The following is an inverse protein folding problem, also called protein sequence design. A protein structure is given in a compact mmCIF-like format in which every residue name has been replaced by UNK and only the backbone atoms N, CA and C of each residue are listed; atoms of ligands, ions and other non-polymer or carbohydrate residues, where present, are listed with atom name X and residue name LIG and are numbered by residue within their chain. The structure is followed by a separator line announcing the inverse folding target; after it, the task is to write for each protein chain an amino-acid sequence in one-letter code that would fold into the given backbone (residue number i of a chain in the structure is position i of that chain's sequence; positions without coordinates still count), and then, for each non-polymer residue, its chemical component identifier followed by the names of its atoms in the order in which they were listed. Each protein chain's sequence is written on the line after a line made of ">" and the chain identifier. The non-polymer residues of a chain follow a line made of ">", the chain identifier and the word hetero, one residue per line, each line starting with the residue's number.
data_IF_572591286257
#
_entry.id   IF_572591286257
#
_cell.length_a   1.000
_cell.length_b   1.000
_cell.length_c   1.000
_cell.angle_alpha   90.00
_cell.angle_beta   90.00
_cell.angle_gamma   90.00
#
_symmetry.space_group_name_H-M   'P 1'
#
loop_
_entity.id
_entity.type
_entity.pdbx_description
1 polymer ?
#
# COMPACT_ATOMS: atom_id res chain seq x y z
N UNK A 1 -19.78 -10.69 -8.49
CA UNK A 1 -19.63 -9.90 -7.44
C UNK A 1 -18.31 -8.93 -7.38
N UNK A 2 -18.76 -7.61 -7.07
CA UNK A 2 -18.41 -6.46 -7.18
C UNK A 2 -17.48 -5.97 -6.00
N UNK A 3 -16.18 -4.92 -6.56
CA UNK A 3 -15.62 -4.47 -5.14
C UNK A 3 -17.03 -3.03 -4.25
N UNK A 4 -17.70 -2.56 -4.75
CA UNK A 4 -18.95 -1.74 -4.78
C UNK A 4 -19.07 -1.25 -2.91
N UNK A 5 -18.97 -2.67 -2.49
CA UNK A 5 -19.46 -2.59 -1.28
C UNK A 5 -18.23 -2.66 -0.19
N UNK A 6 -17.34 -2.92 -0.69
CA UNK A 6 -15.95 -2.74 0.31
C UNK A 6 -15.09 -1.56 -0.40
N UNK A 7 -15.08 -0.91 -1.19
CA UNK A 7 -14.63 -0.15 -1.51
C UNK A 7 -15.27 1.46 -1.24
N UNK A 8 -14.82 2.88 -1.12
CA UNK A 8 -15.57 3.98 -0.89
C UNK A 8 -14.94 5.27 -1.88
N UNK A 9 -16.00 5.65 -2.71
CA UNK A 9 -15.39 6.96 -3.77
C UNK A 9 -15.73 8.02 -2.72
N UNK A 10 -14.15 8.66 -2.98
CA UNK A 10 -14.11 9.50 -2.47
C UNK A 10 -14.89 11.06 -2.99
N UNK A 11 -15.25 12.07 -1.90
CA UNK A 11 -15.77 12.98 -2.28
C UNK A 11 -14.83 14.31 -2.62
N UNK A 12 -15.04 15.33 -3.29
CA UNK A 12 -14.43 16.23 -3.41
C UNK A 12 -13.24 17.06 -2.27
N UNK A 13 -13.92 16.94 -0.93
CA UNK A 13 -13.21 17.64 0.21
C UNK A 13 -12.40 16.29 0.86
N UNK A 14 -12.44 15.45 0.81
CA UNK A 14 -11.22 13.88 1.18
C UNK A 14 -10.34 13.86 -0.50
N UNK A 15 -10.33 14.74 -1.33
CA UNK A 15 -9.60 14.03 -2.41
C UNK A 15 -8.47 15.70 -1.97
N UNK A 16 -8.88 16.42 -1.89
CA UNK A 16 -8.36 18.09 -1.38
C UNK A 16 -7.69 17.77 -0.14
N UNK A 17 -8.07 16.83 0.95
CA UNK A 17 -7.26 16.98 1.60
C UNK A 17 -6.08 15.80 1.72
N UNK A 18 -6.37 14.83 0.86
CA UNK A 18 -4.96 13.62 0.26
C UNK A 18 -4.47 14.76 -0.10
N UNK A 19 -5.22 15.24 -1.51
CA UNK A 19 -4.01 16.43 -2.34
C UNK A 19 -2.79 17.18 -1.10
N UNK A 20 -3.61 18.18 -0.07
CA UNK A 20 -3.23 19.23 0.38
C UNK A 20 -2.11 18.31 1.13
N UNK A 21 -2.27 16.81 2.02
CA UNK A 21 -1.36 16.34 2.29
C UNK A 21 -0.18 15.99 1.77
N UNK A 22 0.25 15.66 0.56
CA UNK A 22 0.97 15.53 -0.73
C UNK A 22 1.72 16.72 -1.28
N UNK A 23 1.12 17.72 -1.27
CA UNK A 23 1.53 19.36 -1.21
C UNK A 23 2.42 19.70 -0.32
N UNK A 24 1.69 19.41 0.76
CA UNK A 24 2.53 19.70 2.37
C UNK A 24 4.25 19.16 2.62
N UNK A 25 4.29 18.27 1.77
CA UNK A 25 5.38 17.11 1.66
C UNK A 25 6.10 17.78 -0.12
N UNK A 26 6.03 18.55 -0.32
CA UNK A 26 6.37 18.44 -2.05
C UNK A 26 6.14 17.33 -2.52
N UNK A 27 5.40 16.40 -2.49
CA UNK A 27 5.23 15.54 -3.34
C UNK A 27 4.79 15.56 -4.77
N UNK A 28 5.07 14.76 -5.95
CA UNK A 28 4.71 14.87 -6.99
C UNK A 28 3.33 14.10 -7.15
N UNK A 29 2.52 15.02 -8.08
CA UNK A 29 1.07 14.56 -8.09
C UNK A 29 0.98 14.68 -9.82
N UNK A 30 0.23 13.41 -9.67
CA UNK A 30 0.08 13.55 -11.71
C UNK A 30 -1.55 14.11 -11.84
N UNK A 31 -1.41 14.51 -12.71
CA UNK A 31 -2.82 15.59 -12.94
C UNK A 31 -2.73 15.16 -14.55
N UNK A 32 -2.15 14.28 -15.18
CA UNK A 32 -2.46 13.80 -16.74
C UNK A 32 -3.48 13.31 -16.27
N UNK A 33 -4.95 12.80 -17.17
CA UNK A 33 -5.93 12.10 -17.51
C UNK A 33 -5.79 10.69 -17.26
N UNK A 34 -6.19 9.53 -16.08
CA UNK A 34 -6.04 8.25 -16.14
C UNK A 34 -4.76 8.47 -15.31
N UNK A 35 -3.76 9.01 -15.07
CA UNK A 35 -2.57 8.96 -14.26
C UNK A 35 -2.74 8.90 -13.39
N UNK A 36 -2.57 7.43 -12.41
CA UNK A 36 -2.81 7.27 -11.09
C UNK A 36 -1.95 8.10 -9.89
N UNK A 37 -2.33 8.72 -8.91
CA UNK A 37 -1.86 8.63 -7.69
C UNK A 37 -2.22 7.77 -6.98
N UNK A 38 -0.82 7.18 -5.95
CA UNK A 38 -1.23 5.91 -5.84
C UNK A 38 -0.71 6.37 -3.99
N UNK A 39 -1.56 6.16 -3.56
CA UNK A 39 -1.64 6.54 -1.64
C UNK A 39 -1.81 5.57 -0.59
N UNK A 40 -1.03 4.96 -0.16
CA UNK A 40 -0.81 4.59 1.38
C UNK A 40 -1.23 5.50 2.61
N UNK A 41 -2.03 5.13 3.23
CA UNK A 41 -2.12 5.42 4.71
C UNK A 41 -2.09 4.48 5.43
N UNK A 42 -0.67 4.48 6.03
CA UNK A 42 -0.51 3.34 7.88
C UNK A 42 -1.00 4.47 8.87
N UNK A 43 -2.31 3.45 9.72
CA UNK A 43 -3.22 4.33 10.48
C UNK A 43 -1.95 4.53 11.79
N UNK A 44 -2.43 4.86 12.72
CA UNK A 44 -1.85 5.11 14.32
C UNK A 44 -1.79 3.44 14.87
N UNK A 45 -2.73 2.85 14.47
CA UNK A 45 -3.03 1.17 15.47
C UNK A 45 -1.96 0.69 14.52
N UNK A 46 -0.86 0.60 15.71
CA UNK A 46 0.18 -0.67 15.16
C UNK A 46 -0.53 -2.60 15.31
N UNK A 47 -1.58 -2.62 15.14
CA UNK A 47 -2.49 -4.04 14.99
C UNK A 47 -1.70 -4.40 14.11
N UNK A 48 -0.76 -5.41 13.91
CA UNK A 48 -0.22 -6.04 12.66
C UNK A 48 -1.63 -7.30 12.49
N UNK A 49 -2.57 -7.80 12.62
CA UNK A 49 -3.60 -8.84 12.63
C UNK A 49 -5.06 -7.93 11.23
N UNK A 50 -5.04 -6.84 11.82
CA UNK A 50 -5.89 -6.23 11.12
C UNK A 50 -5.75 -5.44 9.67
N UNK A 51 -6.64 -5.22 8.45
CA UNK A 51 -6.64 -4.66 7.10
C UNK A 51 -7.04 -3.28 8.00
N UNK A 52 -6.69 -2.67 8.62
CA UNK A 52 -7.03 -1.12 8.76
C UNK A 52 -5.82 0.06 8.38
N UNK A 53 -5.01 -0.04 7.58
CA UNK A 53 -4.72 0.55 6.42
C UNK A 53 -5.52 1.28 5.30
N UNK A 54 -5.30 2.11 4.73
CA UNK A 54 -6.18 2.81 3.61
C UNK A 54 -5.18 2.70 2.35
N UNK A 55 -5.43 2.19 1.14
CA UNK A 55 -4.99 2.44 0.03
C UNK A 55 -5.74 3.14 -0.96
N UNK A 56 -5.61 5.18 -0.97
CA UNK A 56 -6.35 6.06 -2.27
C UNK A 56 -5.89 5.63 -3.42
N UNK A 57 -6.53 5.88 -4.39
CA UNK A 57 -6.52 5.96 -5.75
C UNK A 57 -6.84 7.06 -6.05
N UNK A 58 -6.11 8.13 -6.40
CA UNK A 58 -6.52 9.82 -7.52
C UNK A 58 -6.66 9.74 -8.40
N UNK A 59 -7.09 9.89 -9.26
CA UNK A 59 -6.65 10.45 -10.83
C UNK A 59 -8.09 11.70 -11.21
N UNK A 60 -7.20 12.14 -12.48
CA UNK A 60 -8.22 12.95 -13.28
C UNK A 60 -9.02 12.27 -14.33
N UNK A 61 -10.36 12.77 -14.98
CA UNK A 61 -11.00 12.41 -16.10
C UNK A 61 -10.44 12.59 -17.43
N UNK A 62 -10.89 12.53 -18.24
CA UNK A 62 -11.09 13.31 -19.60
C UNK A 62 -11.64 14.92 -19.45
N UNK A 63 -12.25 15.13 -18.55
CA UNK A 63 -13.17 16.74 -18.20
C UNK A 63 -11.95 17.25 -17.26
N UNK A 64 -10.82 17.14 -17.27
CA UNK A 64 -10.18 17.45 -16.01
C UNK A 64 -10.57 17.61 -14.78
N UNK A 65 -12.10 16.39 -14.24
CA UNK A 65 -12.01 16.13 -12.70
C UNK A 65 -11.52 14.88 -12.49
N UNK A 66 -11.45 15.92 -10.57
CA UNK A 66 -11.08 14.73 -9.72
C UNK A 66 -11.84 13.63 -9.34
N UNK A 67 -11.31 12.03 -9.68
CA UNK A 67 -11.68 10.86 -8.93
C UNK A 67 -10.78 10.49 -8.11
N UNK A 68 -11.89 9.37 -7.47
CA UNK A 68 -11.03 8.82 -6.15
C UNK A 68 -11.56 7.76 -5.49
N UNK A 69 -11.20 6.77 -5.29
CA UNK A 69 -11.31 5.44 -4.55
C UNK A 69 -10.58 5.48 -3.34
N UNK A 70 -10.92 4.74 -1.90
CA UNK A 70 -10.14 4.05 -1.36
C UNK A 70 -10.93 2.65 -0.72
N UNK A 71 -9.54 1.90 -0.51
CA UNK A 71 -9.39 0.30 -0.30
C UNK A 71 -8.99 0.09 1.42
N UNK A 72 -9.51 -0.75 1.67
CA UNK A 72 -8.95 -1.21 2.79
C UNK A 72 -7.83 -2.24 2.76
N UNK A 73 -6.35 -2.38 3.15
CA UNK A 73 -5.22 -2.70 3.20
C UNK A 73 -4.61 -2.97 4.45
N UNK A 74 -3.80 -3.40 4.41
CA UNK A 74 -2.30 -3.38 5.36
C UNK A 74 -0.67 -2.83 4.46
N UNK A 75 -0.40 -2.11 5.51
CA UNK A 75 1.13 -1.81 4.80
C UNK A 75 2.43 -1.81 5.79
N UNK A 76 1.57 -3.11 6.76
CA UNK A 76 2.51 -3.83 8.08
C UNK A 76 2.88 -5.24 7.36
N UNK A 77 3.83 -5.86 7.65
CA UNK A 77 4.14 -7.51 8.24
C UNK A 77 3.04 -7.98 9.38
N UNK A 78 2.40 -8.96 8.87
CA UNK A 78 1.95 -9.76 9.91
C UNK A 78 2.62 -10.48 11.27
N UNK A 79 1.97 -10.26 11.90
CA UNK A 79 2.54 -11.23 13.45
C UNK A 79 3.58 -12.62 13.29
N UNK A 80 2.85 -13.16 12.44
CA UNK A 80 3.68 -14.28 12.07
C UNK A 80 5.00 -13.74 11.24
N UNK A 81 5.23 -12.73 10.58
CA UNK A 81 6.49 -12.34 10.20
C UNK A 81 7.30 -11.50 11.10
N UNK A 82 6.49 -10.88 12.04
CA UNK A 82 7.36 -10.02 13.02
C UNK A 82 7.68 -11.00 13.67
N UNK A 83 7.37 -12.23 14.24
CA UNK A 83 7.93 -13.33 14.74
C UNK A 83 8.88 -14.25 14.53
N UNK A 84 8.49 -14.73 13.31
CA UNK A 84 9.45 -15.74 12.02
C UNK A 84 9.97 -14.66 10.99
N UNK A 85 10.46 -13.70 11.19
CA UNK A 85 10.75 -12.83 9.57
C UNK A 85 11.55 -13.63 8.49
N UNK A 86 11.30 -13.75 7.53
CA UNK A 86 11.92 -14.31 6.25
C UNK A 86 13.40 -13.95 6.21
N UNK A 87 13.51 -12.34 6.32
CA UNK A 87 15.02 -12.10 6.67
C UNK A 87 15.71 -12.31 7.99
N UNK A 88 16.90 -12.28 8.08
CA UNK A 88 17.80 -12.69 9.74
C UNK A 88 17.68 -11.09 9.93
N UNK A 89 17.81 -10.17 9.61
CA UNK A 89 17.85 -8.57 9.79
C UNK A 89 16.38 -8.28 10.60
N UNK A 90 15.34 -9.23 9.84
CA UNK A 90 13.98 -8.81 11.23
C UNK A 90 12.84 -8.43 9.77
N UNK A 91 11.60 -8.87 9.95
CA UNK A 91 10.29 -8.13 9.05
C UNK A 91 10.90 -6.77 8.61
N UNK A 92 10.64 -6.85 7.20
CA UNK A 92 10.50 -5.48 6.35
C UNK A 92 9.63 -4.45 6.40
N UNK A 93 9.56 -3.03 6.94
CA UNK A 93 8.36 -2.18 7.50
C UNK A 93 8.50 -0.76 6.50
N UNK A 94 7.75 -0.65 5.47
CA UNK A 94 8.53 0.83 4.22
C UNK A 94 7.90 1.75 5.16
N UNK A 95 9.14 2.57 5.03
CA UNK A 95 8.91 4.06 5.53
C UNK A 95 8.04 4.89 4.75
N UNK A 96 7.85 6.13 5.38
CA UNK A 96 6.96 7.00 4.82
C UNK A 96 7.69 7.45 3.88
N UNK A 97 7.41 8.00 2.86
CA UNK A 97 7.80 8.75 1.86
C UNK A 97 7.28 8.58 0.24
N UNK A 98 7.65 8.96 -1.11
CA UNK A 98 7.15 9.25 -2.23
C UNK A 98 7.91 7.93 -3.26
N UNK A 99 7.93 7.22 -3.57
CA UNK A 99 8.72 6.33 -4.13
C UNK A 99 8.32 6.20 -5.79
N UNK A 100 8.94 6.86 -6.15
CA UNK A 100 9.14 7.36 -8.15
C UNK A 100 9.29 6.38 -8.34
N UNK A 101 7.65 5.99 -9.82
CA UNK A 101 8.13 4.69 -11.03
C UNK A 101 8.60 3.13 -10.09
N UNK A 102 8.09 3.00 -9.06
CA UNK A 102 8.94 2.22 -8.34
C UNK A 102 8.79 0.58 -8.30
N UNK A 103 7.37 0.92 -9.01
CA UNK A 103 6.32 -0.70 -9.18
C UNK A 103 6.23 -0.73 -10.92
N UNK A 104 6.26 -2.07 -11.20
CA UNK A 104 5.55 -2.62 -12.23
C UNK A 104 4.96 -3.50 -12.46
N UNK A 105 3.93 -3.69 -12.92
CA UNK A 105 2.77 -4.71 -13.39
C UNK A 105 3.63 -6.09 -13.41
N UNK A 106 3.79 -6.97 -12.64
CA UNK A 106 4.16 -8.34 -13.18
C UNK A 106 3.15 -9.59 -12.50
N UNK A 107 3.86 -10.69 -12.85
CA UNK A 107 3.65 -11.95 -12.41
C UNK A 107 3.55 -11.56 -10.86
N UNK A 108 2.94 -11.49 -9.68
CA UNK A 108 3.29 -11.88 -7.78
C UNK A 108 2.94 -13.53 -7.80
N UNK A 109 4.27 -14.21 -7.33
CA UNK A 109 4.64 -15.86 -7.50
C UNK A 109 4.34 -16.61 -8.67
N UNK A 110 4.54 -15.49 -9.92
CA UNK A 110 3.88 -16.46 -11.10
C UNK A 110 2.54 -16.45 -11.23
N UNK A 111 1.86 -16.05 -10.60
CA UNK A 111 0.21 -16.44 -10.58
C UNK A 111 -0.68 -15.59 -11.04
N UNK A 112 -0.62 -14.63 -10.54
CA UNK A 112 -1.64 -13.12 -11.14
C UNK A 112 -1.36 -11.79 -11.31
N UNK A 113 -1.37 -10.92 -12.00
CA UNK A 113 -0.94 -9.60 -12.25
C UNK A 113 -0.58 -9.01 -10.92
N UNK A 114 0.46 -8.20 -10.34
CA UNK A 114 0.04 -7.76 -9.52
C UNK A 114 1.26 -6.37 -9.26
N UNK A 115 1.36 -5.03 -8.60
CA UNK A 115 2.15 -4.29 -8.42
C UNK A 115 3.36 -4.74 -7.62
N UNK A 116 4.33 -5.36 -8.87
CA UNK A 116 5.90 -5.62 -8.15
C UNK A 116 6.54 -4.41 -8.30
N UNK A 117 7.53 -4.14 -7.01
CA UNK A 117 8.51 -3.87 -6.74
C UNK A 117 9.63 -3.66 -7.45
N UNK A 118 10.21 -2.76 -8.70
CA UNK A 118 10.93 -2.58 -9.45
C UNK A 118 12.64 -1.99 -9.44
N UNK A 119 12.43 -0.76 -8.26
CA UNK A 119 13.63 -0.21 -7.86
C UNK A 119 14.12 -0.28 -6.75
N UNK A 120 15.39 0.22 -6.49
CA UNK A 120 15.65 -0.04 -5.07
C UNK A 120 14.83 0.59 -3.88
N UNK A 121 14.59 0.39 -2.93
CA UNK A 121 13.50 0.73 -1.87
C UNK A 121 14.27 0.80 -0.27
N UNK A 122 14.41 1.67 0.20
CA UNK A 122 15.09 1.18 1.59
C UNK A 122 13.55 0.75 2.37
N UNK A 123 13.76 0.19 3.77
CA UNK A 123 12.89 -0.66 4.75
C UNK A 123 13.68 -0.83 5.82
N UNK A 124 12.95 -0.18 7.09
CA UNK A 124 13.18 -0.56 8.58
C UNK A 124 13.11 -1.94 8.68
N UNK A 125 13.53 -2.65 9.73
CA UNK A 125 13.58 -3.63 10.16
C UNK A 125 13.38 -3.86 11.60
N UNK A 126 12.30 -4.83 11.64
CA UNK A 126 11.79 -5.47 13.09
C UNK A 126 12.38 -6.62 13.05
N UNK A 127 12.95 -6.37 14.05
CA UNK A 127 13.87 -7.85 14.41
C UNK A 127 13.69 -8.06 16.14
N UNK A 128 12.86 -7.41 16.85
CA UNK A 128 12.70 -7.97 18.07
C UNK A 128 11.77 -9.06 18.30
N UNK A 129 10.96 -9.55 17.13
CA UNK A 129 10.17 -10.61 17.55
C UNK A 129 9.20 -10.70 18.26
N UNK A 130 8.28 -9.53 18.60
CA UNK A 130 7.52 -9.55 19.44
C UNK A 130 6.68 -9.55 18.54
N UNK A 131 5.00 -9.43 18.72
CA UNK A 131 3.61 -9.56 18.03
C UNK A 131 3.20 -8.00 17.87
N UNK A 132 4.27 -6.47 18.35
CA UNK A 132 4.48 -4.96 18.26
C UNK A 132 5.23 -4.74 16.91
N UNK A 133 4.78 -3.69 16.36
CA UNK A 133 5.35 -3.32 15.04
C UNK A 133 6.53 -2.41 16.17
N UNK A 134 7.97 -2.24 15.47
CA UNK A 134 8.75 -1.97 15.92
C UNK A 134 9.47 -1.00 14.86
N UNK A 135 9.31 0.68 15.32
CA UNK A 135 9.80 1.03 14.10
C UNK A 135 11.62 1.55 14.18
N UNK A 136 12.63 0.67 14.54
CA UNK A 136 13.81 1.41 14.10
C UNK A 136 14.20 2.11 13.19
N UNK A 137 14.65 3.19 13.07
CA UNK A 137 14.96 3.95 11.84
C UNK A 137 16.46 4.06 11.62
N UNK A 138 16.90 3.64 12.74
CA UNK A 138 18.55 3.51 12.31
C UNK A 138 19.34 1.86 11.41
N UNK A 139 17.42 1.12 11.87
CA UNK A 139 17.76 -0.31 11.16
C UNK A 139 17.29 -0.44 9.58
N UNK A 140 17.42 0.79 8.90
CA UNK A 140 16.96 1.13 7.71
C UNK A 140 18.35 0.11 6.77
N UNK A 141 17.76 -0.44 6.00
CA UNK A 141 18.44 -1.57 4.55
C UNK A 141 17.76 -1.28 3.41
N UNK A 142 18.49 -1.28 2.30
CA UNK A 142 18.36 -0.55 0.82
C UNK A 142 18.39 -1.98 -0.05
N UNK A 143 17.52 -2.39 -0.53
CA UNK A 143 17.55 -3.10 -1.96
C UNK A 143 16.75 -3.46 -2.98
N UNK A 144 16.96 -4.00 -3.83
CA UNK A 144 16.45 -3.50 -5.22
C UNK A 144 15.38 -4.53 -5.26
N UNK A 145 15.54 -6.03 -4.44
CA UNK A 145 14.65 -7.23 -4.59
C UNK A 145 13.98 -7.74 -3.28
N UNK A 146 13.08 -6.47 -2.02
CA UNK A 146 13.00 -7.49 -0.94
C UNK A 146 11.23 -7.51 -1.32
N UNK A 147 10.96 -7.48 -2.54
CA UNK A 147 9.28 -8.21 -2.87
C UNK A 147 8.37 -7.34 -2.36
N UNK A 148 8.64 -6.15 -2.23
CA UNK A 148 7.59 -5.18 -1.61
C UNK A 148 6.69 -4.59 -2.60
N UNK A 149 5.44 -5.65 -2.97
CA UNK A 149 4.48 -5.81 -3.06
C UNK A 149 3.14 -5.24 -2.87
N UNK A 150 2.12 -4.35 -4.11
CA UNK A 150 1.02 -4.03 -3.79
C UNK A 150 0.13 -5.38 -4.57
N UNK A 151 -0.51 -5.95 -3.24
CA UNK A 151 -0.99 -7.21 -3.80
C UNK A 151 -2.36 -7.83 -3.25
N UNK A 152 -3.35 -8.69 -3.50
CA UNK A 152 -4.27 -9.11 -2.70
C UNK A 152 -3.92 -10.47 -2.29
N UNK A 153 -4.50 -10.82 -0.85
CA UNK A 153 -4.26 -11.20 0.02
C UNK A 153 -4.86 -13.01 -0.32
N UNK A 154 -5.47 -12.78 -0.97
CA UNK A 154 -5.93 -14.46 -1.13
C UNK A 154 -6.06 -14.24 -2.22
N UNK A 155 -5.95 -15.45 -3.42
CA UNK A 155 -5.91 -15.91 -4.73
C UNK A 155 -7.12 -16.60 -5.15
N UNK A 156 -8.49 -16.73 -5.25
CA UNK A 156 -9.65 -17.12 -4.83
C UNK A 156 -10.70 -17.60 -3.96
N UNK A 157 -11.41 -17.53 -4.03
CA UNK A 157 -12.16 -17.88 -2.53
C UNK A 157 -11.69 -17.00 -1.39
N UNK A 158 -12.41 -15.66 -0.94
CA UNK A 158 -12.46 -15.35 0.49
C UNK A 158 -12.90 -16.22 1.50
N UNK A 159 -12.54 -15.48 2.79
CA UNK A 159 -13.28 -16.45 3.95
C UNK A 159 -14.43 -15.88 3.86
N UNK A 160 -15.01 -15.25 3.62
CA UNK A 160 -16.99 -14.73 3.55
C UNK A 160 -17.26 -15.10 2.27
N UNK A 161 -16.66 -15.40 1.16
CA UNK A 161 -17.68 -15.94 -0.41
C UNK A 161 -17.13 -14.15 -0.60
N UNK A 162 -17.55 -13.14 -0.47
CA UNK A 162 -17.68 -11.86 -0.67
C UNK A 162 -16.27 -11.01 -1.18
N UNK A 163 -14.94 -12.30 -1.41
CA UNK A 163 -13.48 -11.49 -1.79
C UNK A 163 -13.20 -11.16 -0.27
N UNK A 164 -13.54 -10.85 0.63
CA UNK A 164 -12.69 -10.22 2.19
C UNK A 164 -11.97 -11.64 2.53
N UNK A 165 -11.17 -11.14 2.88
CA UNK A 165 -9.60 -11.99 4.12
C UNK A 165 -10.22 -11.05 5.46
N UNK A 166 -10.13 -11.98 6.75
CA UNK A 166 -10.52 -11.77 7.45
C UNK A 166 -9.27 -10.94 8.27
N UNK A 167 -7.87 -11.45 8.63
CA UNK A 167 -6.90 -11.31 9.51
C UNK A 167 -5.63 -11.26 7.61
N UNK A 168 -4.83 -10.92 8.53
CA UNK A 168 -3.65 -10.28 7.45
C UNK A 168 -2.70 -11.76 7.18
N UNK A 169 -2.79 -12.72 8.26
CA UNK A 169 -2.36 -13.54 7.99
C UNK A 169 -1.08 -14.30 7.46
N UNK A 170 -1.00 -15.13 6.60
CA UNK A 170 0.60 -15.33 6.15
C UNK A 170 0.89 -14.75 4.75
N UNK A 171 -0.07 -13.35 4.47
CA UNK A 171 -0.17 -12.70 3.02
C UNK A 171 0.57 -10.90 3.11
N UNK A 172 1.41 -10.93 4.52
CA UNK A 172 1.98 -9.78 4.12
C UNK A 172 3.24 -9.94 4.77
N UNK A 173 4.33 -10.23 4.59
CA UNK A 173 5.51 -10.02 5.22
C UNK A 173 6.18 -8.81 5.10
N UNK A 174 5.39 -7.39 5.14
CA UNK A 174 5.61 -6.20 4.75
C UNK A 174 5.06 -5.36 3.13
N UNK A 175 4.85 -6.15 2.54
CA UNK A 175 3.74 -5.95 1.27
C UNK A 175 2.23 -5.26 1.55
N UNK A 176 1.90 -4.19 0.59
CA UNK A 176 1.25 -3.55 0.80
C UNK A 176 -0.33 -4.46 -0.03
N UNK A 177 -1.25 -4.94 1.02
CA UNK A 177 -2.18 -6.38 0.85
C UNK A 177 -3.25 -5.82 1.24
N UNK A 178 -4.32 -5.99 -0.34
CA UNK A 178 -5.77 -5.76 -0.26
C UNK A 178 -6.32 -6.43 0.33
N UNK A 179 -7.24 -6.38 1.41
CA UNK A 179 -8.37 -7.07 2.21
C UNK A 179 -9.07 -7.82 1.19
N UNK A 180 -9.89 -7.25 0.06
CA UNK A 180 -10.54 -7.44 -0.87
C UNK A 180 -9.86 -7.98 -2.11
N UNK A 181 -10.54 -9.26 -2.75
CA UNK A 181 -9.49 -9.53 -3.80
C UNK A 181 -10.45 -8.70 -4.64
N UNK A 182 -11.81 -8.64 -5.00
CA UNK A 182 -12.35 -8.14 -6.38
C UNK A 182 -11.77 -6.52 -6.41
N UNK A 183 -11.77 -5.55 -5.11
CA UNK A 183 -11.32 -4.73 -5.18
C UNK A 183 -9.70 -4.47 -5.45
N UNK A 184 -9.15 -5.51 -5.37
CA UNK A 184 -7.56 -5.45 -6.16
C UNK A 184 -7.92 -5.69 -7.20
N UNK A 185 -8.32 -6.45 -7.87
CA UNK A 185 -8.85 -6.59 -9.48
C UNK A 185 -9.29 -4.95 -10.15
N UNK A 186 -10.36 -4.32 -9.28
CA UNK A 186 -10.64 -3.20 -9.79
C UNK A 186 -9.37 -2.38 -9.66
N UNK A 187 -9.14 -2.57 -9.00
CA UNK A 187 -7.41 -1.34 -8.49
C UNK A 187 -6.35 -2.10 -9.78
N UNK A 188 -6.50 -3.15 -10.14
CA UNK A 188 -5.46 -3.51 -11.23
C UNK A 188 -6.20 -3.32 -12.78
N UNK A 189 -7.28 -2.54 -13.00
CA UNK A 189 -7.61 -2.22 -13.93
C UNK A 189 -7.38 -1.09 -14.67
N UNK A 190 -7.46 -0.19 -13.61
CA UNK A 190 -7.00 1.26 -13.73
C UNK A 190 -5.58 1.31 -13.73
N UNK A 191 -4.63 0.29 -12.64
CA UNK A 191 -3.59 0.23 -13.34
C UNK A 191 -3.43 -0.20 -14.88
N UNK A 192 -3.88 -1.19 -15.40
CA UNK A 192 -3.43 -1.70 -16.52
C UNK A 192 -4.22 -0.53 -17.90
N UNK A 193 -5.04 0.18 -17.33
CA UNK A 193 -5.16 1.33 -18.13
C UNK A 193 -4.19 2.24 -18.27
N UNK A 194 -3.61 2.67 -17.47
CA UNK A 194 -2.64 3.37 -17.00
C UNK A 194 -1.03 2.80 -17.59
N UNK A 195 -1.29 1.69 -17.38
CA UNK A 195 0.18 1.17 -18.42
C UNK A 195 -0.11 1.70 -20.24
N UNK A 196 -1.24 1.54 -20.74
CA UNK A 196 -1.24 1.16 -21.69
C UNK A 196 -1.30 2.70 -22.40
N UNK A 197 -1.47 3.94 -21.57
CA UNK A 197 -1.43 5.24 -21.63
C UNK A 197 0.15 6.00 -21.57
N UNK A 198 0.39 5.24 -20.61
CA UNK A 198 1.61 5.88 -20.13
C UNK A 198 3.00 4.81 -19.52
N UNK A 199 2.71 4.17 -20.19
CA UNK A 199 3.86 2.78 -20.12
C UNK A 199 3.77 1.89 -18.54
N UNK A 200 4.88 1.12 -18.48
CA UNK A 200 4.68 0.20 -17.11
C UNK A 200 5.87 0.87 -16.09
N UNK A 201 5.27 1.97 -15.42
CA UNK A 201 5.69 2.49 -14.49
C UNK A 201 4.64 3.28 -12.98
N UNK A 202 5.08 2.76 -12.18
CA UNK A 202 4.09 3.01 -10.92
C UNK A 202 4.43 3.88 -9.72
N UNK A 203 4.42 5.14 -9.73
CA UNK A 203 4.37 5.86 -8.01
C UNK A 203 3.72 5.55 -6.79
N UNK A 204 4.13 5.09 -5.81
CA UNK A 204 3.48 5.16 -4.55
C UNK A 204 4.16 5.54 -3.61
N UNK A 205 3.11 6.82 -2.51
CA UNK A 205 3.05 7.22 -1.97
C UNK A 205 2.52 6.54 -0.52
N UNK A 206 3.17 6.73 0.68
CA UNK A 206 3.29 6.02 2.22
C UNK A 206 3.20 7.21 2.59
N UNK A 207 1.71 7.03 3.41
CA UNK A 207 2.34 8.14 4.30
C UNK A 207 1.90 7.16 5.72
N UNK A 208 2.44 7.50 6.73
CA UNK A 208 2.44 7.15 8.08
C UNK A 208 2.24 7.88 9.62
N UNK A 209 1.02 7.97 10.09
CA UNK A 209 0.44 8.37 10.70
C UNK A 209 0.64 7.77 12.36
N UNK A 210 1.42 6.61 12.25
CA UNK A 210 1.86 5.96 13.82
C UNK A 210 3.09 6.94 13.88
N UNK A 211 4.35 7.50 13.34
CA UNK A 211 5.38 8.47 13.68
C UNK A 211 4.59 9.86 14.11
N UNK A 212 3.41 10.14 13.83
CA UNK A 212 3.56 11.60 14.34
C UNK A 212 3.26 11.51 15.78
N UNK A 213 2.84 9.95 16.60
CA UNK A 213 2.63 10.35 17.93
C UNK A 213 4.18 10.22 18.82
N UNK A 214 4.93 9.50 18.47
CA UNK A 214 6.00 9.73 18.80
C UNK A 214 6.88 10.81 19.18
N UNK A 215 6.49 12.10 18.01
CA UNK A 215 6.89 13.18 18.54
C UNK A 215 6.13 14.05 19.60
N UNK A 216 4.88 13.63 19.84
CA UNK A 216 4.09 14.28 20.99
C UNK A 216 4.64 13.27 22.21
N UNK A 217 4.90 12.28 23.08
CA UNK A 217 5.27 11.87 23.84
C UNK A 217 6.82 12.17 24.17
N UNK A 218 7.78 13.30 23.35
CA UNK A 218 8.66 13.26 24.10
C UNK A 218 9.12 15.20 24.15
N UNK A 219 7.87 15.69 24.74
CA UNK A 219 8.06 16.79 25.84
C UNK A 219 7.53 17.03 27.11
#
# INVERSE_FOLDING_TARGET
>A
MSCAENSKVLNRLQIGRILGMMRSKGYVIYTDPYKLNIIGVRNTNTNPVKFDDTLSVLWKDDRNIWNGKEYAITTDPSTRYLNRPINKLGAAIMPNGQYIDSWKIRKHRGKYDALGQDKIICVYRDYDRSDLLTFDVESQSCEQNYGMNIHKAKSGGADDGQGNTAEIGPYSAGCQVFQNSYCFEEFMEMAKYQRELYGNAFTYTLFDLSLQRKFFIKR
#
